data_IF_028878856220
#
_entry.id   IF_028878856220
#
_cell.length_a   1.000
_cell.length_b   1.000
_cell.length_c   1.000
_cell.angle_alpha   90.00
_cell.angle_beta   90.00
_cell.angle_gamma   90.00
#
_symmetry.space_group_name_H-M   'P 1'
#
loop_
_entity.id
_entity.type
_entity.pdbx_description
1 polymer ?
#
# COMPACT_ATOMS: atom_id res chain seq x y z
N UNK A 1 -3.64 -7.19 -17.38
CA UNK A 1 -4.53 -6.19 -17.15
C UNK A 1 -3.74 -5.46 -16.31
N UNK A 2 -4.08 -4.12 -15.81
CA UNK A 2 -3.56 -3.15 -14.53
C UNK A 2 -4.07 -3.92 -13.41
N UNK A 3 -3.31 -4.41 -12.16
CA UNK A 3 -4.00 -4.33 -10.63
C UNK A 3 -4.85 -2.73 -10.46
N UNK A 4 -5.87 -4.05 -9.81
CA UNK A 4 -7.01 -2.74 -9.53
C UNK A 4 -6.65 -2.10 -7.79
N UNK A 5 -6.13 -3.15 -7.01
CA UNK A 5 -5.28 -2.74 -6.01
C UNK A 5 -4.55 -2.23 -5.60
N UNK A 6 -3.72 -1.58 -5.70
CA UNK A 6 -1.88 -1.09 -5.50
C UNK A 6 -1.68 -0.69 -4.04
N UNK A 7 -0.51 -2.10 -3.35
CA UNK A 7 -0.78 -1.83 -2.30
C UNK A 7 0.85 -1.07 -1.86
N UNK A 8 0.95 0.15 -1.29
CA UNK A 8 2.24 0.84 -1.03
C UNK A 8 3.03 -0.58 0.90
N UNK A 9 3.66 -0.90 0.73
CA UNK A 9 4.01 -0.85 2.36
C UNK A 9 5.37 -1.31 2.49
N UNK A 10 6.08 -1.62 3.69
CA UNK A 10 7.42 -1.53 3.83
C UNK A 10 8.05 -1.06 5.26
N UNK A 11 9.03 -0.97 5.90
CA UNK A 11 9.42 -0.37 7.08
C UNK A 11 8.96 1.15 7.69
N UNK A 12 8.57 1.14 9.48
CA UNK A 12 8.25 2.34 9.53
C UNK A 12 9.36 3.80 8.51
N UNK A 13 9.04 4.60 8.11
CA UNK A 13 9.83 6.07 7.59
C UNK A 13 10.70 5.68 6.08
N UNK A 14 10.39 4.64 5.44
CA UNK A 14 10.87 4.36 4.41
C UNK A 14 10.24 5.20 2.93
N UNK A 15 9.21 5.90 3.07
CA UNK A 15 8.09 6.79 2.40
C UNK A 15 7.40 6.38 1.60
N UNK A 16 6.77 4.97 2.07
CA UNK A 16 5.47 4.73 1.47
C UNK A 16 4.09 5.63 1.30
N UNK A 17 4.02 6.71 2.29
CA UNK A 17 2.98 7.59 1.67
C UNK A 17 3.26 8.03 0.90
N UNK A 18 4.65 8.96 0.36
CA UNK A 18 4.91 9.52 -0.45
C UNK A 18 4.94 9.37 -1.70
N UNK A 19 4.85 7.41 -2.10
CA UNK A 19 5.30 7.03 -3.32
C UNK A 19 3.58 6.32 -3.74
N UNK A 20 2.78 6.16 -2.88
CA UNK A 20 1.70 5.95 -2.64
C UNK A 20 0.81 7.10 -3.48
N UNK A 21 0.95 8.37 -2.81
CA UNK A 21 0.41 9.32 -2.97
C UNK A 21 1.13 10.18 -4.58
N UNK A 22 2.16 9.52 -4.70
CA UNK A 22 2.73 9.94 -6.12
C UNK A 22 1.82 8.61 -7.44
N UNK A 23 2.16 8.04 -6.80
CA UNK A 23 1.12 6.35 -7.79
C UNK A 23 -0.40 7.08 -7.86
N UNK A 24 -1.08 7.69 -7.27
CA UNK A 24 -2.01 8.12 -7.22
C UNK A 24 -2.47 8.98 -8.01
N UNK A 25 -1.16 9.89 -7.79
CA UNK A 25 -1.07 11.47 -8.13
C UNK A 25 -1.13 10.89 -9.97
N UNK A 26 -0.04 10.35 -10.38
CA UNK A 26 0.19 9.79 -11.78
C UNK A 26 -0.89 8.91 -12.10
N UNK A 27 -1.73 8.07 -11.66
CA UNK A 27 -3.03 7.54 -12.39
C UNK A 27 -3.96 8.26 -13.25
N UNK A 28 -4.23 9.25 -11.97
CA UNK A 28 -5.22 10.31 -11.93
C UNK A 28 -4.67 11.19 -12.97
N UNK A 29 -3.77 11.98 -13.15
CA UNK A 29 -3.10 12.96 -14.09
C UNK A 29 -3.17 11.84 -15.51
N UNK A 30 -3.23 10.79 -15.63
CA UNK A 30 -3.22 9.91 -16.97
C UNK A 30 -4.85 9.33 -17.11
N UNK A 31 -5.74 9.95 -16.30
CA UNK A 31 -7.04 9.61 -16.44
C UNK A 31 -7.84 8.57 -15.93
N UNK A 32 -7.14 8.06 -15.10
CA UNK A 32 -7.26 6.54 -14.06
C UNK A 32 -8.65 7.02 -13.13
N UNK A 33 -9.67 6.06 -12.81
CA UNK A 33 -10.67 6.34 -11.93
C UNK A 33 -9.77 5.60 -10.73
N UNK A 34 -9.18 6.32 -9.96
CA UNK A 34 -8.32 5.97 -8.84
C UNK A 34 -8.49 6.81 -7.40
N UNK A 35 -8.69 6.20 -6.36
CA UNK A 35 -9.02 6.42 -5.16
C UNK A 35 -7.97 6.37 -4.26
N UNK A 36 -7.14 7.19 -3.45
CA UNK A 36 -6.01 6.95 -2.38
C UNK A 36 -6.93 6.36 -0.89
N UNK A 37 -6.36 5.69 -0.53
CA UNK A 37 -6.42 5.06 0.68
C UNK A 37 -5.69 4.69 1.69
N UNK A 38 -5.67 5.24 3.04
CA UNK A 38 -4.13 5.01 3.95
C UNK A 38 -4.45 4.39 5.09
N UNK A 39 -5.43 3.29 4.93
CA UNK A 39 -5.41 1.76 5.60
C UNK A 39 -5.07 1.82 7.25
N UNK A 40 -6.44 2.86 7.79
CA UNK A 40 -6.33 2.67 9.00
C UNK A 40 -4.95 3.45 9.76
N UNK A 41 -4.97 4.55 9.26
CA UNK A 41 -3.95 6.26 9.51
C UNK A 41 -4.56 7.28 9.46
N UNK A 42 -4.02 8.05 10.38
CA UNK A 42 -4.17 9.32 10.38
C UNK A 42 -3.78 9.96 9.24
N UNK A 43 -4.85 10.51 8.05
CA UNK A 43 -4.86 10.77 6.67
C UNK A 43 -4.08 12.28 6.97
N UNK A 44 -3.14 12.81 5.96
CA UNK A 44 -3.05 13.95 5.94
C UNK A 44 -3.72 14.51 4.71
N UNK A 45 -5.12 14.91 4.84
CA UNK A 45 -5.99 15.27 4.06
C UNK A 45 -5.62 16.75 3.43
N UNK A 46 -4.92 17.56 4.11
CA UNK A 46 -4.48 19.03 3.67
C UNK A 46 -3.79 19.02 2.54
N UNK A 47 -2.42 17.54 2.60
CA UNK A 47 -1.75 17.41 1.54
C UNK A 47 -2.49 16.65 0.18
N UNK A 48 -3.50 15.79 0.50
CA UNK A 48 -4.52 15.34 -0.51
C UNK A 48 -5.09 16.41 -1.34
N UNK A 49 -5.81 17.50 -0.45
CA UNK A 49 -6.49 18.55 -1.05
C UNK A 49 -5.48 19.47 -1.51
N UNK A 50 -4.68 19.69 -1.39
CA UNK A 50 -3.68 20.36 -1.85
C UNK A 50 -3.50 19.99 -3.04
N UNK A 51 -2.88 18.69 -3.46
CA UNK A 51 -2.91 17.96 -5.12
C UNK A 51 -3.94 17.41 -5.50
N UNK A 52 -5.09 17.53 -4.92
CA UNK A 52 -6.54 16.92 -5.61
C UNK A 52 -6.78 15.99 -5.73
N UNK A 53 -5.77 14.78 -4.85
CA UNK A 53 -6.10 13.56 -4.84
C UNK A 53 -7.17 13.11 -4.25
N UNK A 54 -8.04 12.26 -4.91
CA UNK A 54 -9.56 11.98 -4.50
C UNK A 54 -9.06 10.40 -3.60
N UNK A 55 -9.29 10.72 -2.71
CA UNK A 55 -9.28 9.86 -1.35
C UNK A 55 -10.90 9.36 -0.59
N UNK A 56 -10.20 8.06 -0.25
CA UNK A 56 -11.44 7.16 0.15
C UNK A 56 -10.94 7.03 1.66
N UNK A 57 -11.80 7.80 3.10
CA UNK A 57 -11.45 7.42 4.11
C UNK A 57 -12.38 6.09 4.61
N UNK A 58 -11.82 5.42 5.36
CA UNK A 58 -12.68 4.59 5.97
C UNK A 58 -12.40 4.41 7.06
N UNK A 59 -13.19 5.12 8.20
CA UNK A 59 -13.66 4.93 9.37
C UNK A 59 -13.91 3.41 9.81
N UNK A 60 -13.10 2.38 10.70
CA UNK A 60 -13.47 1.25 11.13
C UNK A 60 -14.87 0.83 11.65
N UNK A 61 -15.40 1.89 12.76
CA UNK A 61 -16.78 1.87 13.28
C UNK A 61 -17.94 2.23 12.00
N UNK A 62 -17.80 3.18 10.67
CA UNK A 62 -18.56 3.12 9.78
C UNK A 62 -18.29 2.00 8.66
N UNK A 63 -17.19 1.69 8.83
CA UNK A 63 -17.08 0.70 7.46
C UNK A 63 -17.43 -0.95 8.14
N UNK A 64 -17.42 -0.92 9.40
CA UNK A 64 -18.58 -1.94 10.13
C UNK A 64 -20.13 -1.99 9.94
N UNK A 65 -20.50 -0.75 10.32
CA UNK A 65 -21.97 -0.98 10.17
C UNK A 65 -22.03 -0.85 8.46
N UNK A 66 -21.40 -0.37 7.50
CA UNK A 66 -21.86 0.12 6.22
C UNK A 66 -21.79 -2.02 5.88
N UNK A 67 -21.00 -3.05 6.48
CA UNK A 67 -19.98 -3.55 5.99
C UNK A 67 -21.92 -4.74 6.65
N UNK A 68 -21.67 -4.50 7.94
CA UNK A 68 -22.78 -4.90 8.71
C UNK A 68 -24.19 -5.03 7.66
N UNK A 69 -24.79 -3.81 7.49
CA UNK A 69 -25.55 -3.40 6.52
C UNK A 69 -26.03 -3.85 5.43
N UNK A 70 -24.78 -4.22 4.56
CA UNK A 70 -24.89 -5.18 3.06
C UNK A 70 -25.49 -6.29 3.71
N UNK A 71 -24.95 -6.97 4.66
CA UNK A 71 -25.51 -8.50 4.92
C UNK A 71 -26.25 -8.61 5.45
N UNK A 72 -27.13 -7.62 6.34
CA UNK A 72 -28.43 -8.11 6.54
C UNK A 72 -29.42 -6.90 6.44
N UNK A 73 -29.13 -6.50 4.98
CA UNK A 73 -29.97 -5.83 4.43
C UNK A 73 -30.72 -4.27 5.31
N UNK A 74 -30.30 -3.93 6.20
CA UNK A 74 -30.57 -2.66 7.15
C UNK A 74 -29.70 -2.40 7.50
N UNK A 75 -29.12 -1.30 7.35
CA UNK A 75 -28.57 0.06 8.21
C UNK A 75 -28.59 -0.21 9.97
N UNK A 76 -30.05 0.39 10.07
CA UNK A 76 -30.69 0.01 11.19
C UNK A 76 -30.01 -0.69 11.98
N UNK A 77 -30.60 -2.00 11.75
CA UNK A 77 -29.95 -3.58 12.43
C UNK A 77 -28.48 -3.21 12.73
N UNK A 78 -27.93 -3.07 11.51
CA UNK A 78 -26.27 -2.74 11.47
C UNK A 78 -26.08 -2.05 12.81
N UNK A 79 -26.54 -1.03 12.71
CA UNK A 79 -25.72 0.17 13.44
C UNK A 79 -26.20 -0.16 14.85
N UNK A 80 -27.50 -0.69 15.07
CA UNK A 80 -27.78 -1.20 16.69
C UNK A 80 -27.12 -2.09 17.32
N UNK A 81 -26.52 -3.69 16.14
CA UNK A 81 -25.76 -4.96 16.67
C UNK A 81 -24.12 -3.88 16.79
N UNK A 82 -23.61 -2.88 16.23
CA UNK A 82 -22.55 -2.57 16.14
C UNK A 82 -22.11 -1.36 17.36
N UNK A 83 -23.50 -1.29 18.08
CA UNK A 83 -23.50 0.04 19.67
C UNK A 83 -23.33 -1.02 20.63
N UNK A 84 -24.01 -2.15 20.30
CA UNK A 84 -23.77 -3.30 21.34
C UNK A 84 -22.12 -3.50 22.26
N UNK A 85 -22.16 -3.75 23.93
CA UNK A 85 -20.79 -3.94 24.32
C UNK A 85 -19.98 -5.28 23.58
N UNK A 86 -20.79 -6.27 23.16
CA UNK A 86 -20.33 -7.26 22.76
C UNK A 86 -19.25 -6.81 21.50
N UNK A 87 -19.84 -6.33 20.46
CA UNK A 87 -19.26 -6.44 19.40
C UNK A 87 -18.17 -5.28 19.67
N UNK A 88 -18.08 -4.40 19.86
CA UNK A 88 -17.10 -3.82 20.56
C UNK A 88 -16.03 -4.46 21.42
N UNK A 89 -16.44 -5.56 22.24
CA UNK A 89 -15.38 -6.42 22.49
C UNK A 89 -14.56 -7.54 21.94
N UNK A 90 -15.39 -7.73 20.64
CA UNK A 90 -15.04 -8.56 20.00
C UNK A 90 -13.99 -8.01 18.63
N UNK A 91 -14.26 -6.63 18.52
CA UNK A 91 -13.24 -6.08 17.55
C UNK A 91 -11.79 -5.86 18.54
N UNK A 92 -12.41 -5.43 19.80
CA UNK A 92 -10.39 -5.39 20.44
C UNK A 92 -9.87 -6.94 20.93
N UNK A 93 -11.09 -7.95 21.01
CA UNK A 93 -10.56 -9.25 21.08
C UNK A 93 -10.07 -10.01 20.43
N UNK A 94 -10.32 -9.44 18.99
CA UNK A 94 -9.75 -10.45 17.73
C UNK A 94 -8.95 -9.59 17.10
N UNK A 95 -7.65 -9.31 17.17
CA UNK A 95 -6.84 -9.06 16.26
C UNK A 95 -6.69 -8.85 15.00
N UNK A 96 -6.84 -8.28 14.12
CA UNK A 96 -7.04 -8.41 12.67
C UNK A 96 -8.40 -7.98 12.23
N UNK A 97 -9.75 -8.37 13.08
CA UNK A 97 -11.22 -8.08 12.38
C UNK A 97 -11.54 -6.74 12.04
N UNK A 98 -10.57 -5.82 12.62
CA UNK A 98 -11.30 -4.54 11.74
C UNK A 98 -10.13 -4.27 9.94
N UNK A 99 -9.43 -4.87 10.30
CA UNK A 99 -8.38 -5.04 8.99
C UNK A 99 -9.04 -6.02 7.90
N UNK A 100 -9.78 -6.86 8.43
CA UNK A 100 -10.78 -7.85 7.12
C UNK A 100 -12.11 -6.90 7.05
N UNK A 101 -12.26 -5.84 7.86
CA UNK A 101 -13.78 -5.31 7.99
C UNK A 101 -13.50 -4.00 6.61
N UNK A 102 -12.07 -3.53 7.14
CA UNK A 102 -11.81 -2.10 6.19
C UNK A 102 -11.31 -3.02 4.36
N UNK A 103 -10.61 -4.15 4.58
CA UNK A 103 -10.40 -4.72 3.39
C UNK A 103 -11.29 -5.34 2.56
N UNK A 104 -12.41 -5.73 2.90
CA UNK A 104 -13.81 -6.09 2.77
C UNK A 104 -14.54 -4.60 2.42
N UNK A 105 -14.45 -3.67 2.79
CA UNK A 105 -15.00 -2.61 2.56
C UNK A 105 -14.17 -1.97 0.80
N UNK A 106 -13.06 -2.19 1.25
CA UNK A 106 -12.02 -1.42 0.05
C UNK A 106 -12.77 -2.54 -1.04
N UNK A 107 -12.41 -4.03 -1.12
CA UNK A 107 -12.93 -4.95 -2.13
C UNK A 107 -14.23 -4.84 -2.58
N UNK A 108 -15.28 -4.87 -2.21
CA UNK A 108 -16.33 -4.08 -2.39
C UNK A 108 -16.93 -3.15 -3.69
N UNK A 109 -16.03 -2.15 -2.93
CA UNK A 109 -15.80 -0.85 -3.89
C UNK A 109 -15.36 -1.30 -4.96
N UNK A 110 -14.05 -2.11 -5.34
CA UNK A 110 -14.05 -2.40 -6.73
C UNK A 110 -14.46 -3.31 -7.22
N UNK A 111 -15.20 -4.18 -6.28
CA UNK A 111 -15.92 -4.85 -7.73
C UNK A 111 -17.54 -4.46 -8.10
N UNK A 112 -17.78 -3.40 -7.13
CA UNK A 112 -19.00 -2.27 -7.86
C UNK A 112 -18.57 -1.38 -8.78
N UNK A 113 -17.19 -1.05 -9.36
CA UNK A 113 -17.27 -0.32 -9.99
C UNK A 113 -15.49 -0.93 -10.58
N UNK A 114 -15.60 -1.31 -12.05
CA UNK A 114 -14.99 -2.22 -12.76
C UNK A 114 -13.66 -1.53 -13.05
N UNK A 115 -13.81 -0.14 -13.62
CA UNK A 115 -13.06 1.00 -13.85
C UNK A 115 -12.21 1.33 -12.38
N UNK A 116 -12.51 1.42 -10.88
CA UNK A 116 -12.09 1.65 -10.01
C UNK A 116 -10.58 1.13 -9.89
N UNK A 117 -9.47 2.07 -9.36
CA UNK A 117 -8.33 1.36 -8.96
C UNK A 117 -8.29 2.06 -7.07
N UNK A 118 -7.96 1.39 -6.56
CA UNK A 118 -7.38 2.06 -5.19
C UNK A 118 -6.07 2.03 -4.79
N UNK A 119 -5.51 2.53 -4.74
CA UNK A 119 -3.99 2.68 -4.68
C UNK A 119 -3.95 3.18 -2.31
N UNK A 120 -3.19 2.17 -1.57
CA UNK A 120 -3.27 1.91 -0.45
C UNK A 120 -1.74 1.72 -0.02
N UNK A 121 -2.07 2.78 1.30
CA UNK A 121 -0.96 3.15 2.07
C UNK A 121 -1.02 2.14 3.15
N UNK A 122 -0.35 1.05 3.06
CA UNK A 122 -0.61 0.16 4.05
C UNK A 122 0.59 0.76 5.44
N UNK A 123 0.09 0.59 6.79
CA UNK A 123 0.77 0.36 7.92
C UNK A 123 1.85 0.10 7.59
N UNK A 124 2.99 -0.14 8.39
CA UNK A 124 4.20 -0.63 8.30
C UNK A 124 4.23 -2.26 8.36
N UNK A 125 5.14 -2.85 8.15
CA UNK A 125 5.24 -4.09 7.20
C UNK A 125 4.46 -5.19 8.36
N UNK A 126 4.67 -5.17 9.58
CA UNK A 126 4.33 -6.49 10.45
C UNK A 126 2.61 -5.96 10.18
N UNK A 127 2.27 -5.21 10.30
CA UNK A 127 0.66 -4.91 10.27
C UNK A 127 0.02 -5.12 8.67
N UNK A 128 0.59 -4.65 8.14
CA UNK A 128 0.42 -5.34 6.15
C UNK A 128 0.40 -6.80 6.18
N UNK A 129 2.00 -7.61 6.79
CA UNK A 129 1.41 -8.98 6.69
C UNK A 129 -0.08 -9.74 7.48
N UNK A 130 0.11 -9.25 8.84
CA UNK A 130 -1.53 -9.19 9.70
C UNK A 130 -2.84 -9.11 8.59
N UNK A 131 -2.95 -8.18 8.15
CA UNK A 131 -3.84 -7.71 7.18
C UNK A 131 -4.57 -8.86 6.11
N UNK A 132 -3.21 -9.31 5.40
CA UNK A 132 -3.30 -10.59 4.85
C UNK A 132 -3.44 -11.96 4.92
N UNK A 133 -3.02 -12.35 6.36
CA UNK A 133 -2.60 -13.26 7.11
C UNK A 133 -4.06 -13.46 7.93
N UNK A 134 -4.71 -12.13 8.08
CA UNK A 134 -5.94 -12.59 8.80
C UNK A 134 -7.25 -12.86 8.37
N UNK A 135 -7.04 -13.06 6.45
CA UNK A 135 -7.83 -13.58 6.11
C UNK A 135 -8.19 -14.81 5.68
N UNK A 136 -6.64 -15.45 5.95
CA UNK A 136 -6.68 -17.03 6.35
C UNK A 136 -7.04 -17.40 7.28
N UNK A 137 -6.51 -16.78 8.50
CA UNK A 137 -6.79 -17.27 9.96
C UNK A 137 -8.44 -17.24 10.42
N UNK A 138 -9.14 -16.05 10.28
CA UNK A 138 -10.29 -15.99 10.24
C UNK A 138 -11.27 -17.09 9.44
N UNK A 139 -11.03 -17.69 8.08
CA UNK A 139 -11.65 -18.55 7.42
C UNK A 139 -11.54 -19.91 8.29
N UNK A 140 -10.25 -20.20 9.15
CA UNK A 140 -10.25 -21.59 9.68
C UNK A 140 -11.22 -21.17 11.31
N UNK A 141 -11.48 -19.89 11.78
CA UNK A 141 -12.53 -20.04 12.82
C UNK A 141 -13.78 -20.26 12.56
N UNK A 142 -14.21 -19.44 11.35
CA UNK A 142 -15.66 -19.36 11.22
C UNK A 142 -15.89 -20.76 10.08
N UNK A 143 -15.20 -21.42 10.02
CA UNK A 143 -15.71 -22.93 8.84
C UNK A 143 -16.77 -23.12 8.15
N UNK A 144 -18.26 -22.18 8.27
CA UNK A 144 -18.54 -21.90 7.26
C UNK A 144 -20.14 -21.01 7.53
N UNK A 145 -20.63 -20.66 6.64
CA UNK A 145 -21.65 -19.74 6.98
C UNK A 145 -21.18 -17.92 5.87
N UNK A 146 -22.43 -16.91 6.73
CA UNK A 146 -21.99 -15.89 5.23
C UNK A 146 -20.69 -15.48 5.42
N UNK A 147 -19.51 -15.12 6.84
CA UNK A 147 -18.80 -14.80 7.11
C UNK A 147 -17.81 -15.49 6.35
N UNK A 148 -17.69 -16.54 6.56
CA UNK A 148 -16.93 -18.17 5.42
C UNK A 148 -17.02 -17.14 4.25
N UNK A 149 -17.98 -17.67 3.55
CA UNK A 149 -18.23 -17.36 2.24
C UNK A 149 -17.80 -16.02 1.54
N UNK A 150 -18.04 -14.48 2.22
CA UNK A 150 -17.28 -13.57 2.11
C UNK A 150 -15.70 -13.77 2.21
N UNK A 151 -15.08 -14.25 3.18
CA UNK A 151 -13.94 -14.46 3.40
C UNK A 151 -12.93 -14.93 2.37
N UNK A 152 -13.67 -16.07 1.73
CA UNK A 152 -13.43 -16.68 0.28
C UNK A 152 -13.58 -15.71 -0.82
N UNK A 153 -15.07 -15.00 -0.92
CA UNK A 153 -14.59 -14.15 -1.89
C UNK A 153 -13.33 -12.78 -1.94
N UNK A 154 -12.86 -13.06 -0.58
CA UNK A 154 -11.99 -11.79 -0.62
C UNK A 154 -10.67 -12.14 -0.88
N UNK A 155 -10.28 -13.47 -0.22
CA UNK A 155 -9.34 -14.35 -1.06
C UNK A 155 -8.88 -14.67 -2.32
N UNK A 156 -10.28 -14.96 -2.93
CA UNK A 156 -10.60 -15.30 -4.38
C UNK A 156 -9.98 -13.51 -4.85
N UNK A 157 -10.44 -12.48 -4.81
CA UNK A 157 -10.11 -11.23 -4.74
C UNK A 157 -8.25 -10.98 -4.69
N UNK A 158 -7.99 -10.85 -3.58
CA UNK A 158 -6.62 -10.89 -3.12
C UNK A 158 -5.25 -11.84 -3.66
N UNK A 159 -5.94 -13.18 -4.15
CA UNK A 159 -5.13 -14.15 -4.91
C UNK A 159 -5.03 -14.29 -5.89
N UNK A 160 -5.87 -14.11 -6.90
CA UNK A 160 -6.17 -14.47 -8.01
C UNK A 160 -5.61 -13.53 -8.94
N UNK A 161 -4.36 -13.22 -9.13
CA UNK A 161 -3.08 -13.05 -9.59
C UNK A 161 -2.96 -12.00 -10.35
N UNK A 162 -4.21 -11.05 -10.58
CA UNK A 162 -3.76 -9.55 -11.57
C UNK A 162 -4.63 -8.38 -11.03
N UNK A 163 -5.51 -8.55 -9.83
CA UNK A 163 -5.86 -7.35 -9.27
C UNK A 163 -5.04 -6.67 -8.43
N UNK A 164 -3.77 -7.35 -7.61
CA UNK A 164 -3.43 -6.87 -6.59
C UNK A 164 -1.32 -6.76 -7.08
N UNK A 165 -1.71 -5.89 -6.67
CA UNK A 165 0.04 -5.63 -7.07
C UNK A 165 0.29 -5.30 -5.48
N UNK A 166 1.21 -5.36 -5.04
CA UNK A 166 2.06 -5.17 -3.69
C UNK A 166 3.28 -4.62 -3.75
N UNK A 167 3.34 -3.36 -3.64
CA UNK A 167 4.90 -2.37 -3.85
C UNK A 167 5.30 -3.16 -2.77
N UNK A 168 6.43 -3.63 -2.08
CA UNK A 168 7.56 -3.31 -1.02
C UNK A 168 8.29 -2.18 -0.99
N UNK A 169 8.30 -0.92 -0.29
CA UNK A 169 9.36 -0.05 -0.27
C UNK A 169 10.46 -0.32 0.23
N UNK A 170 11.30 0.30 0.16
CA UNK A 170 12.73 -0.59 0.91
C UNK A 170 13.94 1.32 0.46
N UNK A 171 14.91 1.43 1.37
CA UNK A 171 15.71 2.36 1.65
C UNK A 171 17.08 1.57 0.39
N UNK A 172 18.12 2.32 -0.06
CA UNK A 172 19.37 1.74 -0.36
C UNK A 172 20.16 1.57 0.48
N UNK A 173 19.92 1.17 1.82
CA UNK A 173 20.63 -0.08 2.24
C UNK A 173 20.83 -1.42 2.24
N UNK A 174 22.02 -2.33 2.85
CA UNK A 174 22.02 -3.59 3.17
C UNK A 174 20.45 -4.05 3.61
N UNK A 175 20.63 -3.80 5.45
CA UNK A 175 20.01 -4.15 5.92
C UNK A 175 17.77 -4.05 5.56
N UNK A 176 17.79 -2.91 4.82
CA UNK A 176 16.37 -2.33 4.40
C UNK A 176 15.94 -3.43 3.26
N UNK A 177 17.01 -3.53 2.38
CA UNK A 177 16.70 -4.71 1.08
C UNK A 177 16.73 -5.78 1.61
N UNK A 178 17.50 -6.47 2.67
CA UNK A 178 17.37 -7.69 3.24
C UNK A 178 15.68 -7.97 3.99
N UNK A 179 15.79 -6.94 4.80
CA UNK A 179 14.37 -7.03 5.07
C UNK A 179 12.94 -6.79 4.05
N UNK A 180 13.11 -6.61 3.19
CA UNK A 180 12.20 -6.25 1.52
C UNK A 180 11.87 -7.51 1.28
N UNK A 181 13.21 -7.71 0.67
CA UNK A 181 13.14 -9.49 0.51
C UNK A 181 12.65 -10.47 0.84
N UNK A 182 13.09 -10.66 2.41
CA UNK A 182 12.27 -11.14 3.53
C UNK A 182 10.39 -11.03 2.83
N UNK A 183 10.15 -9.76 3.20
CA UNK A 183 8.54 -9.68 3.13
C UNK A 183 8.02 -9.59 1.48
N UNK A 184 8.89 -9.66 0.73
CA UNK A 184 8.38 -9.73 -0.39
C UNK A 184 8.22 -11.50 -0.92
N UNK A 185 9.41 -12.00 -0.28
CA UNK A 185 9.23 -14.13 0.38
C UNK A 185 7.94 -14.16 1.29
N UNK A 186 7.56 -13.66 2.19
CA UNK A 186 6.02 -13.40 3.11
C UNK A 186 5.24 -13.73 2.01
N UNK A 187 5.04 -12.32 0.98
CA UNK A 187 3.59 -12.30 0.86
C UNK A 187 3.43 -13.23 -0.86
N UNK A 188 4.46 -13.62 -1.59
CA UNK A 188 4.41 -14.81 -2.24
C UNK A 188 3.73 -16.18 -1.75
N UNK A 189 4.66 -16.26 -0.40
CA UNK A 189 4.42 -17.48 0.39
C UNK A 189 2.71 -17.23 0.83
N UNK A 190 2.19 -16.41 0.47
CA UNK A 190 0.71 -16.21 1.01
C UNK A 190 0.20 -16.36 -0.51
N UNK A 191 0.77 -16.66 -1.79
CA UNK A 191 -0.10 -16.95 -2.47
C UNK A 191 -0.52 -15.16 -3.00
N UNK A 192 0.38 -14.33 -2.91
CA UNK A 192 0.02 -13.05 -3.68
C UNK A 192 1.13 -12.99 -5.12
N UNK A 193 1.00 -12.90 -6.26
CA UNK A 193 1.74 -12.67 -7.53
C UNK A 193 2.57 -11.87 -7.89
N UNK A 194 1.97 -10.91 -7.44
CA UNK A 194 2.84 -9.54 -8.41
C UNK A 194 3.37 -8.59 -6.90
N UNK A 195 4.40 -9.13 -6.32
CA UNK A 195 4.84 -8.41 -5.17
C UNK A 195 6.32 -7.81 -6.04
N UNK A 196 6.65 -6.65 -5.71
CA UNK A 196 7.99 -5.93 -6.67
C UNK A 196 8.46 -5.12 -5.03
N UNK A 197 9.55 -5.45 -5.18
CA UNK A 197 10.84 -4.24 -4.25
C UNK A 197 10.93 -3.16 -4.96
N UNK A 198 10.71 -2.21 -4.35
CA UNK A 198 10.41 -0.31 -4.60
C UNK A 198 11.70 -0.02 -3.98
N UNK A 199 12.69 0.74 -4.41
CA UNK A 199 13.88 1.35 -3.81
C UNK A 199 13.84 2.63 -3.71
N UNK A 200 13.43 3.43 -2.79
CA UNK A 200 13.02 4.96 -2.37
C UNK A 200 14.49 5.63 -1.96
N UNK A 201 14.33 6.82 -2.32
CA UNK A 201 15.59 7.74 -1.80
C UNK A 201 16.64 7.46 -2.22
N UNK A 202 16.89 6.89 -3.24
CA UNK A 202 18.59 6.52 -4.14
C UNK A 202 19.31 7.65 -4.58
N UNK A 203 20.25 8.03 -4.49
CA UNK A 203 20.96 9.00 -4.94
C UNK A 203 21.55 8.91 -6.58
N UNK A 204 21.70 7.64 -6.51
CA UNK A 204 22.15 6.81 -7.99
C UNK A 204 21.10 7.09 -9.17
N UNK A 205 19.92 7.37 -8.74
CA UNK A 205 18.64 7.38 -9.81
C UNK A 205 18.02 8.78 -9.58
N UNK A 206 19.05 9.81 -9.03
CA UNK A 206 18.82 11.22 -9.79
C UNK A 206 19.12 11.31 -11.13
N UNK A 207 18.39 12.01 -12.00
CA UNK A 207 19.06 11.88 -13.62
C UNK A 207 19.82 12.72 -13.51
N UNK A 208 20.54 14.11 -12.94
CA UNK A 208 21.64 14.88 -13.12
C UNK A 208 22.76 14.06 -12.41
N UNK A 209 22.85 13.09 -12.10
CA UNK A 209 24.03 12.71 -11.24
C UNK A 209 24.52 11.52 -12.08
N UNK A 210 25.70 12.19 -13.26
CA UNK A 210 26.80 12.05 -13.91
C UNK A 210 28.14 11.58 -13.42
N UNK A 211 29.06 11.10 -13.54
CA UNK A 211 30.73 10.74 -13.08
C UNK A 211 30.82 11.95 -12.85
N UNK A 212 30.86 12.82 -13.66
CA UNK A 212 31.59 14.10 -13.73
C UNK A 212 31.02 14.89 -11.99
N UNK A 213 29.63 15.09 -11.87
CA UNK A 213 29.36 15.42 -10.42
C UNK A 213 29.13 14.66 -9.32
N UNK A 214 29.78 13.52 -9.39
CA UNK A 214 30.22 12.32 -8.42
C UNK A 214 31.12 12.99 -7.86
N UNK A 215 32.06 12.92 -8.68
CA UNK A 215 33.47 13.55 -8.59
C UNK A 215 33.65 14.57 -7.69
N UNK A 216 32.31 15.64 -7.61
CA UNK A 216 32.39 17.19 -7.43
C UNK A 216 32.01 16.79 -6.12
N UNK A 217 31.08 15.88 -5.42
CA UNK A 217 30.36 16.02 -4.58
C UNK A 217 31.57 15.74 -3.41
N UNK A 218 30.99 16.14 -1.68
CA UNK A 218 31.80 15.89 -0.91
C UNK A 218 32.10 14.72 -0.36
N UNK A 219 33.09 14.47 -0.09
CA UNK A 219 33.84 12.69 0.54
C UNK A 219 32.19 11.80 0.81
N UNK A 220 31.83 12.40 1.67
CA UNK A 220 30.48 11.46 2.51
C UNK A 220 29.42 10.99 1.68
N UNK A 221 29.04 12.04 0.49
CA UNK A 221 27.83 11.70 0.04
C UNK A 221 28.39 11.14 -1.60
N UNK A 222 29.86 10.85 -1.69
CA UNK A 222 30.71 10.25 -2.69
C UNK A 222 30.81 9.14 -2.59
N UNK A 223 30.97 8.81 -1.45
CA UNK A 223 30.76 7.37 -0.63
C UNK A 223 29.62 6.36 -0.53
N UNK A 224 28.82 7.86 0.17
CA UNK A 224 26.94 6.71 0.36
C UNK A 224 26.66 6.56 -1.32
N UNK A 225 26.98 7.42 -2.28
CA UNK A 225 26.50 7.07 -4.15
C UNK A 225 27.36 5.71 -4.05
N UNK A 226 28.32 5.84 -3.98
CA UNK A 226 29.76 4.15 -4.25
C UNK A 226 28.54 3.30 -3.45
N UNK A 227 28.02 3.30 -2.42
CA UNK A 227 27.27 2.39 -1.77
C UNK A 227 25.96 1.97 -1.99
N UNK A 228 25.34 2.85 -2.09
CA UNK A 228 24.17 2.90 -2.93
C UNK A 228 24.18 1.91 -4.44
N UNK A 229 24.71 2.70 -5.29
CA UNK A 229 25.16 2.05 -6.70
C UNK A 229 25.55 0.34 -6.50
N UNK A 230 26.09 0.09 -5.63
CA UNK A 230 27.00 -1.33 -5.44
C UNK A 230 25.37 -2.10 -4.87
N UNK A 231 24.89 -1.60 -3.93
CA UNK A 231 23.20 -2.15 -3.47
C UNK A 231 22.79 -2.87 -4.38
N UNK A 232 22.42 -1.42 -5.34
CA UNK A 232 21.43 -1.49 -6.35
C UNK A 232 22.05 -2.57 -7.57
N UNK A 233 23.31 -2.44 -7.50
CA UNK A 233 23.77 -3.50 -8.79
C UNK A 233 23.58 -4.86 -8.07
N UNK A 234 24.17 -5.18 -6.83
CA UNK A 234 23.68 -6.48 -6.12
C UNK A 234 22.37 -7.40 -6.33
N UNK A 235 21.33 -6.17 -5.91
CA UNK A 235 19.69 -6.79 -5.70
C UNK A 235 19.21 -5.98 -7.09
N UNK A 236 19.89 -6.47 -8.36
CA UNK A 236 19.26 -5.77 -9.75
C UNK A 236 17.99 -6.77 -9.98
N UNK A 237 18.70 -7.81 -9.78
CA UNK A 237 17.23 -9.18 -10.43
C UNK A 237 15.99 -8.73 -9.28
N UNK A 238 15.99 -8.46 -7.96
CA UNK A 238 14.93 -8.26 -7.00
C UNK A 238 14.28 -6.64 -6.82
N UNK A 239 15.19 -5.62 -7.25
CA UNK A 239 14.52 -4.34 -7.26
C UNK A 239 13.94 -4.32 -8.53
N UNK A 240 12.57 -3.50 -8.92
CA UNK A 240 11.61 -3.23 -9.93
C UNK A 240 11.78 -2.23 -10.40
N UNK A 241 11.93 -1.12 -9.44
CA UNK A 241 11.89 0.23 -9.62
C UNK A 241 13.00 1.03 -8.74
N UNK A 242 13.49 2.11 -9.02
CA UNK A 242 14.14 2.96 -8.03
C UNK A 242 13.92 4.18 -8.47
N UNK A 243 13.28 5.21 -7.61
CA UNK A 243 13.26 6.45 -7.47
C UNK A 243 14.56 7.57 -6.35
N UNK A 244 14.48 8.48 -6.97
CA UNK A 244 15.84 9.52 -6.60
C UNK A 244 15.13 9.89 -5.01
N UNK A 245 16.01 10.06 -4.85
CA UNK A 245 16.47 11.17 -3.51
C UNK A 245 16.15 12.63 -3.43
N UNK A 246 15.08 13.34 -3.48
CA UNK A 246 14.51 14.25 -3.83
C UNK A 246 14.83 15.55 -2.51
N UNK A 247 15.35 16.56 -2.93
CA UNK A 247 15.48 17.91 -1.89
C UNK A 247 14.66 18.54 -2.69
N UNK A 248 13.41 18.74 -1.72
CA UNK A 248 12.25 20.04 -2.16
C UNK A 248 11.82 20.80 -1.21
N UNK A 249 11.07 21.65 -1.33
CA UNK A 249 10.85 22.91 -0.37
C UNK A 249 9.59 22.54 0.28
N UNK A 250 8.68 21.07 -0.08
CA UNK A 250 7.59 20.75 0.41
C UNK A 250 7.44 19.86 -0.31
N UNK A 251 6.62 18.94 0.55
CA UNK A 251 6.56 17.01 0.43
C UNK A 251 5.12 17.57 -0.65
N UNK A 252 4.55 18.51 -0.99
CA UNK A 252 3.76 18.34 -2.09
C UNK A 252 4.33 18.46 -3.37
N UNK A 253 5.37 18.94 -3.62
CA UNK A 253 6.29 18.80 -4.41
C UNK A 253 6.99 17.89 -5.04
N UNK A 254 7.67 17.50 -3.96
CA UNK A 254 8.18 16.00 -3.96
C UNK A 254 7.41 14.90 -4.34
N UNK A 255 6.12 14.85 -4.28
CA UNK A 255 4.92 14.12 -4.51
C UNK A 255 4.45 14.38 -6.17
N UNK A 256 4.79 15.55 -6.24
CA UNK A 256 4.50 16.48 -8.00
C UNK A 256 5.21 15.40 -8.72
N UNK A 257 6.42 15.55 -8.23
CA UNK A 257 7.99 15.23 -8.89
C UNK A 257 8.14 13.52 -9.26
N UNK A 258 7.95 12.77 -8.18
CA UNK A 258 7.27 11.36 -8.21
C UNK A 258 7.01 11.12 -9.08
N UNK A 259 5.59 11.72 -9.12
CA UNK A 259 4.36 11.03 -10.08
C UNK A 259 4.89 11.04 -11.48
N UNK A 260 5.83 11.75 -11.91
CA UNK A 260 6.38 11.45 -13.12
C UNK A 260 7.07 10.24 -13.71
N UNK A 261 7.32 9.57 -12.14
CA UNK A 261 8.17 8.08 -12.63
C UNK A 261 7.39 7.50 -12.53
N UNK A 262 6.31 7.17 -12.37
CA UNK A 262 5.13 6.13 -12.54
C UNK A 262 4.23 6.01 -13.86
N UNK A 263 4.26 7.59 -14.26
CA UNK A 263 3.95 7.78 -15.78
C UNK A 263 4.16 6.85 -16.71
N UNK A 264 5.65 6.08 -16.47
CA UNK A 264 6.28 5.54 -17.69
C UNK A 264 7.14 6.11 -18.64
N UNK A 265 8.49 5.34 -19.01
CA UNK A 265 9.79 6.53 -19.61
C UNK A 265 8.73 6.49 -21.34
N UNK A 266 9.15 8.17 -21.06
CA UNK A 266 9.37 8.91 -22.91
C UNK A 266 10.75 8.36 -22.99
#
# INVERSE_FOLDING_TARGET
MSARLIVFTGKGGVGKTTLSLAQTLSLKESGKNVLYNNFDQFPNYGLCDRLRIPHLDLELEESAVEYMAQKLGSHMIAGWIMKTPFFSSLLHMLPGLGHIIIMGHLINRLEKDPTLTIVMDSPSSGHAMTMFESTHNFKKIFGSGMLFNDLNRMQDFLFSGDKVSVNVVTLPTEMAIHEASELKSAFLGFGLQDVKIVMNESLPSIPEMTPERVALLPEFLSKKYQIESQIIESFKSEITNTFPHLVNESMAESITELAKYFGGSK
#
